data_IF_398892886537
#
_entry.id   IF_398892886537
#
_cell.length_a   1.000
_cell.length_b   1.000
_cell.length_c   1.000
_cell.angle_alpha   90.00
_cell.angle_beta   90.00
_cell.angle_gamma   90.00
#
_symmetry.space_group_name_H-M   'P 1'
#
loop_
_entity.id
_entity.type
_entity.pdbx_description
1 polymer ?
#
# COMPACT_ATOMS: atom_id res chain seq x y z
N UNK A 1 -4.53 -24.43 7.02
CA UNK A 1 -4.04 -25.36 6.10
C UNK A 1 -4.15 -25.71 4.79
N UNK A 2 -5.71 -26.33 4.85
CA UNK A 2 -6.19 -27.15 3.88
C UNK A 2 -7.07 -26.15 2.78
N UNK A 3 -6.99 -24.99 3.06
CA UNK A 3 -7.68 -23.81 2.21
C UNK A 3 -6.11 -23.30 1.75
N UNK A 4 -5.12 -23.09 2.10
CA UNK A 4 -3.75 -22.65 1.53
C UNK A 4 -3.32 -23.93 0.35
N UNK A 5 -3.26 -25.15 0.49
CA UNK A 5 -3.36 -25.88 -0.54
C UNK A 5 -4.08 -25.79 -1.55
N UNK A 6 -5.53 -25.79 -1.23
CA UNK A 6 -6.31 -25.29 -2.29
C UNK A 6 -6.08 -24.07 -3.49
N UNK A 7 -5.42 -22.84 -2.69
CA UNK A 7 -5.42 -21.16 -2.87
C UNK A 7 -3.86 -21.70 -4.18
N UNK A 8 -3.12 -22.66 -3.41
CA UNK A 8 -1.53 -22.73 -4.31
C UNK A 8 -1.73 -23.86 -5.62
N UNK A 9 -3.14 -24.80 -5.30
CA UNK A 9 -3.12 -25.76 -6.42
C UNK A 9 -3.90 -24.62 -7.54
N UNK A 10 -3.95 -23.62 -7.67
CA UNK A 10 -4.61 -22.72 -8.55
C UNK A 10 -3.22 -22.38 -9.34
N UNK A 11 -3.35 -22.62 -10.56
CA UNK A 11 -1.97 -22.29 -11.51
C UNK A 11 -1.18 -20.71 -10.97
N UNK A 12 -2.69 -20.09 -11.50
CA UNK A 12 -3.00 -18.61 -11.58
C UNK A 12 -3.31 -17.90 -10.27
N UNK A 13 -2.64 -16.90 -9.61
CA UNK A 13 -3.67 -16.55 -8.22
C UNK A 13 -4.31 -15.34 -8.92
N UNK A 14 -4.23 -14.98 -9.99
CA UNK A 14 -5.31 -13.69 -10.55
C UNK A 14 -6.51 -14.55 -10.56
N UNK A 15 -6.69 -15.55 -10.80
CA UNK A 15 -8.29 -16.57 -10.99
C UNK A 15 -8.67 -16.88 -9.17
N UNK A 16 -8.39 -16.41 -8.43
CA UNK A 16 -8.68 -16.32 -6.82
C UNK A 16 -8.86 -14.97 -6.77
N UNK A 17 -9.95 -14.25 -6.47
CA UNK A 17 -11.01 -13.25 -5.55
C UNK A 17 -11.26 -13.31 -3.96
N UNK A 18 -10.50 -12.59 -2.74
CA UNK A 18 -10.79 -12.61 -1.72
C UNK A 18 -11.72 -11.31 -1.55
N UNK A 19 -12.67 -11.53 -1.09
CA UNK A 19 -13.79 -10.55 -1.09
C UNK A 19 -14.17 -10.06 0.45
N UNK A 20 -14.10 -8.88 1.05
CA UNK A 20 -15.29 -8.51 2.11
C UNK A 20 -16.10 -7.04 1.70
N UNK A 21 -17.66 -7.52 1.89
CA UNK A 21 -18.24 -6.28 1.63
C UNK A 21 -18.31 -4.91 2.87
N UNK A 22 -18.37 -5.55 4.07
CA UNK A 22 -18.15 -4.55 5.07
C UNK A 22 -16.95 -3.66 5.87
N UNK A 23 -16.39 -3.50 6.92
CA UNK A 23 -15.72 -2.70 7.44
C UNK A 23 -14.07 -2.88 7.48
N UNK A 24 -13.81 -3.81 6.73
CA UNK A 24 -12.90 -4.85 6.39
C UNK A 24 -11.90 -4.77 5.23
N UNK A 25 -12.70 -3.89 4.31
CA UNK A 25 -11.64 -3.96 2.52
C UNK A 25 -10.25 -3.91 2.77
N UNK A 26 -9.85 -3.05 4.10
CA UNK A 26 -8.32 -3.01 3.37
C UNK A 26 -7.42 -4.53 3.89
N UNK A 27 -8.26 -5.19 4.85
CA UNK A 27 -7.72 -6.84 5.06
C UNK A 27 -8.11 -7.43 4.10
N UNK A 28 -8.76 -7.71 2.98
CA UNK A 28 -8.67 -7.85 1.55
C UNK A 28 -7.31 -7.65 0.38
N UNK A 29 -7.38 -6.35 0.35
CA UNK A 29 -6.12 -6.05 -0.23
C UNK A 29 -4.75 -5.87 0.34
N UNK A 30 -4.55 -6.18 1.72
CA UNK A 30 -3.31 -6.59 2.07
C UNK A 30 -3.24 -8.25 1.54
N UNK A 31 -3.90 -9.14 1.83
CA UNK A 31 -4.25 -10.01 1.21
C UNK A 31 -3.63 -10.60 0.23
N UNK A 32 -4.56 -9.93 -0.76
CA UNK A 32 -4.08 -9.61 -2.23
C UNK A 32 -2.96 -9.24 -2.68
N UNK A 33 -2.16 -8.11 -1.58
CA UNK A 33 -1.49 -7.37 -1.94
C UNK A 33 0.20 -8.96 -2.11
N UNK A 34 -0.48 -9.29 -0.98
CA UNK A 34 0.33 -10.29 -0.29
C UNK A 34 0.50 -11.70 -1.05
N UNK A 35 -0.63 -12.24 -1.87
CA UNK A 35 -0.38 -13.31 -2.26
C UNK A 35 -0.35 -13.53 -3.76
N UNK A 36 -1.07 -11.83 -4.40
CA UNK A 36 -1.19 -11.59 -5.59
C UNK A 36 -2.54 -12.36 -5.85
N UNK A 37 -3.56 -12.26 -5.28
CA UNK A 37 -5.00 -12.04 -5.41
C UNK A 37 -5.67 -11.15 -6.10
N UNK A 38 -6.91 -11.29 -6.96
CA UNK A 38 -7.74 -9.92 -6.76
C UNK A 38 -8.74 -9.50 -5.62
N UNK A 39 -8.23 -8.49 -4.96
CA UNK A 39 -8.85 -7.70 -3.67
C UNK A 39 -10.32 -7.37 -4.47
N UNK A 40 -11.71 -7.80 -3.75
CA UNK A 40 -12.56 -7.51 -3.60
C UNK A 40 -13.29 -6.90 -2.73
N UNK A 41 -13.64 -5.42 -2.83
CA UNK A 41 -13.66 -4.61 -2.20
C UNK A 41 -15.10 -3.76 -1.56
N UNK A 42 -15.71 -3.83 -1.42
CA UNK A 42 -16.69 -2.46 -0.68
C UNK A 42 -18.20 -3.47 -0.93
N UNK A 43 -19.58 -3.05 -1.56
CA UNK A 43 -20.42 -3.71 -2.25
C UNK A 43 -20.27 -4.36 -2.91
N UNK A 44 -21.11 -5.56 -3.40
CA UNK A 44 -21.35 -6.52 -4.24
C UNK A 44 -21.95 -6.13 -5.41
N UNK A 45 -21.31 -5.67 -6.56
CA UNK A 45 -21.59 -5.57 -7.84
C UNK A 45 -22.37 -6.37 -8.51
N UNK A 46 -23.78 -7.02 -8.34
CA UNK A 46 -24.26 -8.68 -9.21
C UNK A 46 -23.99 -7.55 -10.47
N UNK A 47 -23.93 -9.53 -11.08
CA UNK A 47 -23.26 -9.32 -12.53
C UNK A 47 -21.90 -9.58 -12.86
N UNK A 48 -21.33 -9.31 -11.66
CA UNK A 48 -19.41 -9.12 -12.36
C UNK A 48 -18.98 -10.62 -12.26
N UNK A 49 -19.84 -11.32 -12.29
CA UNK A 49 -19.01 -13.05 -12.74
C UNK A 49 -19.37 -12.90 -13.80
N UNK A 50 -20.80 -12.70 -14.20
CA UNK A 50 -21.53 -13.46 -14.91
C UNK A 50 -21.62 -12.54 -16.39
N UNK A 51 -21.58 -11.31 -16.47
CA UNK A 51 -21.77 -10.01 -17.64
C UNK A 51 -20.21 -10.22 -18.53
N UNK A 52 -20.05 -10.68 -19.81
CA UNK A 52 -18.78 -10.63 -20.23
C UNK A 52 -18.63 -9.37 -20.68
N UNK A 53 -19.59 -8.90 -21.02
CA UNK A 53 -19.36 -7.17 -21.49
C UNK A 53 -18.95 -6.11 -20.77
N UNK A 54 -18.99 -6.31 -19.69
CA UNK A 54 -18.58 -5.35 -18.18
C UNK A 54 -17.04 -5.28 -18.38
N UNK A 55 -16.51 -3.95 -18.46
CA UNK A 55 -15.37 -3.78 -17.63
C UNK A 55 -14.43 -4.67 -16.61
N UNK A 56 -15.65 -4.63 -15.22
CA UNK A 56 -15.07 -5.45 -15.16
C UNK A 56 -15.42 -6.45 -14.42
N UNK A 57 -15.77 -7.37 -15.73
CA UNK A 57 -16.00 -8.55 -15.59
C UNK A 57 -14.79 -9.87 -15.17
N UNK A 58 -14.92 -10.60 -14.58
CA UNK A 58 -13.61 -11.12 -14.00
C UNK A 58 -14.07 -12.72 -14.02
N UNK A 59 -13.14 -13.74 -14.99
CA UNK A 59 -13.51 -15.05 -14.45
C UNK A 59 -12.70 -15.72 -13.59
N UNK A 60 -13.38 -15.61 -12.19
CA UNK A 60 -12.70 -16.65 -11.51
C UNK A 60 -12.56 -18.22 -11.03
N UNK A 61 -11.75 -18.85 -10.04
CA UNK A 61 -12.05 -20.07 -10.59
C UNK A 61 -12.49 -20.49 -8.63
N UNK A 62 -12.26 -19.71 -7.84
CA UNK A 62 -11.71 -19.58 -6.82
C UNK A 62 -12.13 -18.31 -6.01
N UNK A 63 -13.34 -18.60 -5.12
CA UNK A 63 -13.84 -17.36 -4.23
C UNK A 63 -13.01 -17.37 -2.83
N UNK A 64 -12.93 -16.52 -1.90
CA UNK A 64 -12.39 -16.37 -1.01
C UNK A 64 -13.19 -15.68 -0.16
N UNK A 65 -14.10 -15.83 1.12
CA UNK A 65 -15.13 -15.01 1.65
C UNK A 65 -14.58 -15.02 3.16
N UNK A 66 -15.11 -14.06 3.71
CA UNK A 66 -14.45 -13.22 4.86
C UNK A 66 -15.84 -13.78 5.89
N UNK A 67 -17.29 -13.61 5.62
CA UNK A 67 -18.33 -14.51 6.03
C UNK A 67 -19.12 -14.35 5.50
N UNK A 68 -19.47 -16.03 5.50
CA UNK A 68 -21.06 -16.62 4.58
C UNK A 68 -22.32 -15.88 4.73
N UNK A 69 -22.46 -15.43 6.13
CA UNK A 69 -23.95 -14.82 6.19
C UNK A 69 -23.65 -13.19 5.81
N UNK A 70 -23.07 -12.19 5.53
CA UNK A 70 -23.04 -11.25 5.16
C UNK A 70 -22.96 -11.51 3.65
N UNK A 71 -21.91 -12.30 2.82
CA UNK A 71 -21.06 -12.47 2.17
C UNK A 71 -21.67 -13.70 1.18
N UNK A 72 -22.96 -13.75 1.03
CA UNK A 72 -23.62 -15.17 0.37
C UNK A 72 -23.86 -14.75 -0.93
N UNK A 73 -23.95 -13.30 -1.53
CA UNK A 73 -24.64 -12.64 -2.18
C UNK A 73 -23.19 -13.63 -3.63
N UNK A 74 -21.86 -13.39 -3.27
CA UNK A 74 -20.84 -13.61 -4.08
C UNK A 74 -21.13 -15.15 -4.62
N UNK A 75 -21.17 -15.50 -3.72
CA UNK A 75 -21.00 -16.85 -3.81
C UNK A 75 -22.21 -17.59 -4.48
N UNK A 76 -23.29 -17.18 -4.21
CA UNK A 76 -24.66 -17.42 -5.04
C UNK A 76 -25.05 -17.40 -5.95
N UNK A 77 -24.05 -16.42 -6.59
CA UNK A 77 -24.23 -15.70 -8.26
C UNK A 77 -23.07 -16.00 -9.06
N UNK A 78 -21.92 -16.51 -8.34
CA UNK A 78 -20.71 -17.03 -8.70
C UNK A 78 -20.73 -18.63 -9.33
N UNK A 79 -21.33 -19.56 -8.52
CA UNK A 79 -21.23 -20.47 -8.80
C UNK A 79 -20.10 -21.18 -8.79
N UNK A 80 -19.09 -20.87 -8.01
CA UNK A 80 -17.55 -21.29 -7.67
C UNK A 80 -17.33 -21.56 -6.38
N UNK A 81 -16.37 -22.44 -6.33
CA UNK A 81 -15.72 -23.66 -5.06
C UNK A 81 -15.44 -21.75 -3.94
N UNK A 82 -15.82 -21.58 -2.94
CA UNK A 82 -16.00 -20.69 -1.96
C UNK A 82 -15.25 -21.42 -0.92
N UNK A 83 -14.31 -20.43 -0.51
CA UNK A 83 -13.56 -20.86 0.87
C UNK A 83 -14.13 -19.80 1.80
N UNK A 84 -14.77 -20.01 2.77
CA UNK A 84 -15.08 -18.95 3.82
C UNK A 84 -13.87 -18.93 5.07
N UNK A 85 -13.97 -18.00 5.69
CA UNK A 85 -13.73 -17.96 7.49
C UNK A 85 -15.06 -17.77 7.97
N UNK A 86 -15.23 -19.06 9.11
CA UNK A 86 -16.54 -19.32 9.82
C UNK A 86 -16.66 -19.45 11.04
N UNK A 87 -17.61 -18.48 11.81
CA UNK A 87 -17.78 -18.84 12.97
C UNK A 87 -18.86 -19.82 13.84
N UNK A 88 -19.06 -19.81 14.89
CA UNK A 88 -20.05 -21.28 15.15
C UNK A 88 -21.53 -21.20 14.69
N UNK A 89 -21.88 -19.56 14.41
CA UNK A 89 -23.06 -19.57 13.95
C UNK A 89 -23.17 -18.99 12.60
N UNK A 90 -22.29 -19.23 11.55
CA UNK A 90 -22.08 -18.99 10.34
C UNK A 90 -23.00 -19.90 9.53
N UNK A 91 -23.88 -19.50 8.56
CA UNK A 91 -24.38 -20.54 7.63
C UNK A 91 -23.10 -21.30 6.50
N UNK A 92 -23.57 -22.46 6.68
CA UNK A 92 -22.78 -23.63 5.94
C UNK A 92 -23.11 -23.44 3.88
N UNK A 93 -24.50 -22.88 4.35
CA UNK A 93 -25.01 -23.22 2.23
C UNK A 93 -23.77 -22.48 1.44
N UNK A 94 -23.70 -23.56 0.56
CA UNK A 94 -22.88 -22.88 -0.70
C UNK A 94 -21.43 -22.51 -0.40
N UNK A 95 -20.92 -22.81 0.76
CA UNK A 95 -19.43 -22.75 1.79
C UNK A 95 -18.85 -24.42 1.00
N UNK A 96 -17.54 -24.35 0.12
CA UNK A 96 -16.93 -25.65 0.09
C UNK A 96 -15.97 -25.66 0.98
N UNK A 97 -15.41 -25.44 1.78
CA UNK A 97 -14.50 -25.32 2.49
C UNK A 97 -14.49 -24.17 3.91
N UNK A 98 -15.14 -24.40 4.82
CA UNK A 98 -15.40 -23.66 6.06
C UNK A 98 -13.87 -23.60 6.84
N UNK A 99 -13.58 -22.80 7.05
CA UNK A 99 -12.19 -22.74 8.02
C UNK A 99 -12.60 -22.12 9.09
N UNK A 100 -12.42 -22.20 10.25
CA UNK A 100 -12.55 -22.24 11.61
C UNK A 100 -11.70 -21.05 11.86
N UNK A 101 -12.09 -19.51 12.39
CA UNK A 101 -11.59 -18.32 13.07
C UNK A 101 -9.56 -18.66 13.12
N UNK A 102 -8.90 -18.80 11.40
CA UNK A 102 -7.80 -18.07 12.03
C UNK A 102 -6.93 -16.83 11.03
N UNK A 103 -6.32 -15.74 11.59
CA UNK A 103 -6.15 -14.29 10.83
C UNK A 103 -4.93 -14.40 9.93
N UNK A 104 -4.75 -15.98 10.23
CA UNK A 104 -2.82 -16.21 9.43
C UNK A 104 -3.21 -17.42 7.93
N UNK A 105 -4.05 -16.46 7.25
CA UNK A 105 -4.82 -16.70 6.10
C UNK A 105 -3.51 -16.47 5.10
N UNK A 106 -3.11 -15.41 4.74
CA UNK A 106 -1.74 -15.39 4.29
C UNK A 106 -0.27 -15.63 4.24
N UNK A 107 -0.09 -15.62 5.61
CA UNK A 107 1.01 -16.67 6.00
C UNK A 107 1.05 -17.96 5.95
N UNK A 108 0.13 -18.67 5.87
CA UNK A 108 -0.08 -20.10 5.38
C UNK A 108 0.07 -20.50 4.16
N UNK A 109 -0.37 -19.59 3.13
CA UNK A 109 -0.61 -19.42 1.77
C UNK A 109 1.21 -19.12 1.36
N UNK A 110 1.54 -18.45 2.16
CA UNK A 110 3.36 -18.21 1.57
C UNK A 110 3.90 -18.76 2.30
N UNK A 111 3.91 -19.82 3.16
CA UNK A 111 4.46 -21.20 3.56
C UNK A 111 4.38 -21.90 2.58
N UNK A 112 3.03 -22.26 2.27
CA UNK A 112 3.18 -23.37 1.55
C UNK A 112 3.50 -23.12 -0.20
N UNK A 113 3.30 -22.08 -0.29
CA UNK A 113 3.96 -21.47 -1.63
C UNK A 113 6.02 -21.42 -1.53
N UNK A 114 6.37 -21.73 -0.38
CA UNK A 114 7.36 -21.41 -0.18
C UNK A 114 8.12 -20.25 -0.63
N UNK A 115 7.44 -19.03 -0.33
CA UNK A 115 8.01 -18.14 -0.56
C UNK A 115 8.91 -17.23 0.97
N UNK A 116 8.30 -18.33 2.06
CA UNK A 116 8.50 -17.53 3.24
C UNK A 116 9.13 -19.14 4.03
N UNK A 117 10.15 -19.16 4.69
CA UNK A 117 11.43 -19.93 5.12
C UNK A 117 10.14 -20.64 6.32
N UNK A 118 9.98 -22.13 6.52
CA UNK A 118 9.14 -22.44 7.67
C UNK A 118 10.20 -22.18 9.05
N UNK A 119 11.14 -21.76 9.05
CA UNK A 119 12.18 -21.86 10.36
C UNK A 119 11.98 -20.63 10.58
N UNK A 120 12.46 -19.22 9.60
CA UNK A 120 12.60 -17.90 9.67
C UNK A 120 11.04 -17.29 9.99
N UNK A 121 11.06 -16.43 11.17
CA UNK A 121 9.76 -15.92 11.51
C UNK A 121 9.88 -14.63 10.11
N UNK A 122 8.12 -14.59 10.06
CA UNK A 122 7.90 -13.34 9.00
C UNK A 122 8.05 -12.38 9.19
N UNK A 123 8.63 -11.65 8.51
CA UNK A 123 8.96 -10.29 8.47
C UNK A 123 7.79 -9.18 8.29
N UNK A 124 6.66 -9.96 8.16
CA UNK A 124 5.38 -8.51 8.43
C UNK A 124 4.59 -9.10 9.50
N UNK A 125 4.76 -8.21 10.24
CA UNK A 125 3.94 -8.11 11.64
C UNK A 125 2.66 -8.29 11.10
N UNK A 126 1.87 -9.68 12.19
CA UNK A 126 0.53 -10.16 11.81
C UNK A 126 -0.14 -9.04 12.21
N UNK A 127 0.00 -7.60 13.25
CA UNK A 127 -0.88 -7.07 13.21
C UNK A 127 -1.32 -5.95 12.26
N UNK A 128 -0.53 -6.08 10.98
CA UNK A 128 -0.71 -5.15 9.54
C UNK A 128 -2.07 -5.62 8.87
N UNK A 129 -2.03 -6.85 9.01
CA UNK A 129 -3.52 -7.32 8.62
C UNK A 129 -4.99 -6.90 9.67
N UNK A 130 -4.46 -7.16 10.44
CA UNK A 130 -5.87 -6.63 11.69
C UNK A 130 -6.49 -5.38 11.38
N UNK A 131 -8.00 -4.91 11.56
CA UNK A 131 -8.23 -3.99 11.52
C UNK A 131 -7.93 -2.84 12.77
N UNK A 132 -8.28 -1.97 12.09
CA UNK A 132 -7.54 -0.77 13.16
C UNK A 132 -8.86 0.42 12.85
N UNK A 133 -9.56 0.96 13.81
CA UNK A 133 -10.58 2.00 14.05
C UNK A 133 -9.91 3.27 13.07
N UNK A 134 -11.12 3.72 12.11
CA UNK A 134 -10.74 4.79 11.35
C UNK A 134 -9.44 6.27 11.96
N UNK A 135 -10.49 6.67 13.25
CA UNK A 135 -10.22 7.38 14.28
C UNK A 135 -8.93 6.74 14.77
N UNK A 136 -8.74 5.80 15.15
CA UNK A 136 -7.15 5.58 16.12
C UNK A 136 -5.97 5.19 14.65
N UNK A 137 -6.33 5.02 13.64
CA UNK A 137 -5.27 5.09 12.62
C UNK A 137 -4.95 7.05 12.35
N UNK A 138 -5.98 7.57 12.24
CA UNK A 138 -5.42 9.25 11.76
C UNK A 138 -4.88 9.34 13.46
N UNK A 139 -5.15 9.30 14.23
CA UNK A 139 -4.42 9.86 15.52
C UNK A 139 -3.43 9.42 15.95
N UNK A 140 -2.98 8.20 14.89
CA UNK A 140 -1.58 7.78 15.09
C UNK A 140 -0.70 8.34 14.11
N UNK A 141 -1.52 8.59 12.97
CA UNK A 141 -0.85 9.15 11.61
C UNK A 141 -0.43 10.54 12.35
N UNK A 142 -1.46 11.13 13.02
CA UNK A 142 -0.94 12.48 13.47
C UNK A 142 0.31 12.42 14.18
N UNK A 143 0.00 11.62 15.41
CA UNK A 143 0.99 11.32 15.87
C UNK A 143 2.42 11.15 15.56
N UNK A 144 2.19 9.93 14.63
CA UNK A 144 3.53 10.06 13.77
C UNK A 144 4.46 11.08 12.64
N UNK A 145 3.14 11.97 12.39
CA UNK A 145 3.79 13.41 11.78
C UNK A 145 4.43 14.10 12.43
N UNK A 146 3.34 14.43 14.04
CA UNK A 146 4.17 15.38 14.76
C UNK A 146 5.55 14.98 15.69
N UNK A 147 5.59 13.61 15.37
CA UNK A 147 7.24 12.75 15.42
C UNK A 147 8.40 13.11 14.73
N UNK A 148 7.36 12.64 13.45
CA UNK A 148 8.39 13.38 12.35
C UNK A 148 9.15 14.73 12.24
N UNK A 149 7.95 15.71 12.66
CA UNK A 149 8.05 17.03 12.43
C UNK A 149 9.13 17.41 13.49
N UNK A 150 8.85 17.04 14.84
CA UNK A 150 9.57 17.32 15.99
C UNK A 150 11.36 17.01 15.56
N UNK A 151 11.41 15.45 15.25
CA UNK A 151 12.76 15.24 14.74
C UNK A 151 13.06 15.86 14.04
N UNK A 152 12.60 16.30 12.52
CA UNK A 152 13.30 17.46 11.71
C UNK A 152 13.52 18.74 11.99
N UNK A 153 12.69 19.21 13.01
CA UNK A 153 13.04 20.39 13.87
C UNK A 153 14.29 20.58 14.67
N UNK A 154 14.42 19.18 15.76
CA UNK A 154 15.30 19.12 16.49
C UNK A 154 16.88 18.94 15.88
N UNK A 155 16.55 18.17 14.23
CA UNK A 155 18.08 18.13 13.42
C UNK A 155 18.17 19.50 12.87
N UNK A 156 17.49 20.66 12.44
CA UNK A 156 17.41 21.74 11.92
C UNK A 156 18.21 22.65 13.21
N UNK A 157 17.80 22.84 14.30
CA UNK A 157 18.64 23.68 15.33
C UNK A 157 19.62 23.01 15.29
N UNK A 158 20.11 21.17 15.98
CA UNK A 158 20.88 20.84 15.79
C UNK A 158 22.26 21.56 14.90
N UNK A 159 21.86 21.79 13.53
CA UNK A 159 22.50 22.15 12.41
C UNK A 159 22.86 23.79 12.82
N UNK A 160 22.18 24.41 13.25
CA UNK A 160 22.00 25.82 13.14
C UNK A 160 23.04 25.62 14.30
N UNK A 161 23.03 25.42 15.71
CA UNK A 161 23.92 25.45 16.78
C UNK A 161 25.17 24.90 16.02
N UNK A 162 25.63 24.19 15.63
CA UNK A 162 26.74 23.69 14.50
C UNK A 162 27.41 24.52 13.86
N UNK A 163 26.14 25.21 12.99
CA UNK A 163 26.86 26.66 11.85
C UNK A 163 27.28 27.54 12.99
N UNK A 164 26.60 28.10 14.31
CA UNK A 164 26.97 29.01 14.93
C UNK A 164 28.62 28.79 15.91
N UNK A 165 28.77 27.55 16.47
CA UNK A 165 29.94 26.96 16.74
C UNK A 165 31.10 27.34 15.61
N UNK A 166 30.98 26.74 14.46
CA UNK A 166 32.38 26.78 13.59
C UNK A 166 31.92 28.49 12.95
N UNK A 167 31.40 29.11 12.83
CA UNK A 167 31.33 30.51 12.48
C UNK A 167 32.08 31.21 13.89
N UNK A 168 31.62 30.93 15.06
CA UNK A 168 32.50 31.50 16.42
C UNK A 168 34.19 30.91 16.04
N UNK A 169 34.44 29.82 15.81
CA UNK A 169 35.87 29.03 16.03
C UNK A 169 36.04 29.71 14.58
N UNK A 170 35.85 29.99 13.28
CA UNK A 170 36.56 30.88 12.49
C UNK A 170 36.75 32.07 12.90
N UNK A 171 36.06 32.90 14.00
CA UNK A 171 36.32 34.58 14.44
C UNK A 171 36.84 34.04 15.45
N UNK A 172 37.34 33.56 16.05
CA UNK A 172 38.44 33.13 16.53
C UNK A 172 39.89 32.84 16.50
N UNK A 173 40.11 32.25 15.28
CA UNK A 173 41.05 31.89 14.54
C UNK A 173 41.61 33.20 13.79
N UNK A 174 40.45 34.19 13.56
CA UNK A 174 40.97 35.34 12.30
C UNK A 174 40.90 36.90 14.00
N UNK A 175 41.77 36.58 14.16
CA UNK A 175 42.22 37.96 15.35
C UNK A 175 41.49 39.22 14.63
N UNK A 176 40.83 39.44 14.79
CA UNK A 176 39.88 40.38 13.95
C UNK A 176 39.86 42.16 15.26
N UNK A 177 40.85 42.43 15.49
CA UNK A 177 40.49 43.60 16.25
C UNK A 177 39.80 44.87 15.44
N UNK A 178 38.40 45.55 16.63
CA UNK A 178 38.65 46.77 16.10
C UNK A 178 38.91 47.69 15.79
N UNK A 179 38.89 48.08 14.02
CA UNK A 179 39.61 49.59 13.26
C UNK A 179 40.61 48.67 12.33
N UNK A 180 39.58 48.56 11.08
CA UNK A 180 39.90 47.99 9.88
C UNK A 180 39.13 48.53 9.03
N UNK A 181 39.19 49.41 8.06
CA UNK A 181 37.87 50.06 6.75
C UNK A 181 37.86 48.99 6.02
N UNK A 182 36.51 49.36 5.97
CA UNK A 182 35.53 47.79 5.13
C UNK A 182 36.02 48.52 3.54
N UNK A 183 36.90 48.18 2.61
CA UNK A 183 36.86 48.40 1.49
C UNK A 183 35.82 48.51 0.48
N UNK A 184 35.54 49.82 -0.22
CA UNK A 184 33.78 49.80 -0.84
C UNK A 184 34.17 49.12 -1.94
N UNK A 185 33.26 47.89 -2.13
CA UNK A 185 33.15 46.92 -3.72
C UNK A 185 32.38 47.53 -4.21
N UNK A 186 32.56 48.11 -5.56
CA UNK A 186 31.32 48.34 -6.19
C UNK A 186 30.02 48.08 -6.28
N UNK A 187 29.18 47.94 -6.36
CA UNK A 187 27.58 47.10 -6.78
C UNK A 187 27.63 47.16 -8.28
N UNK A 188 28.08 46.06 -9.04
CA UNK A 188 27.91 45.64 -10.35
C UNK A 188 26.76 44.83 -10.19
N UNK A 189 25.75 45.66 -10.94
CA UNK A 189 24.45 44.39 -11.29
C UNK A 189 24.74 43.94 -12.88
N UNK A 190 25.15 42.83 -12.38
CA UNK A 190 25.14 41.95 -13.39
C UNK A 190 25.07 40.65 -13.04
N UNK A 191 23.80 39.85 -12.83
CA UNK A 191 23.18 38.29 -12.87
C UNK A 191 24.10 37.77 -13.39
N UNK A 192 25.01 36.05 -12.95
CA UNK A 192 25.45 35.71 -13.84
C UNK A 192 24.48 34.46 -14.29
N UNK A 193 23.86 34.31 -15.57
CA UNK A 193 22.91 33.45 -15.78
C UNK A 193 23.83 32.20 -15.62
N UNK A 194 23.93 31.41 -14.46
CA UNK A 194 24.05 29.73 -14.83
C UNK A 194 23.50 28.68 -15.55
N UNK A 195 23.25 28.54 -16.54
CA UNK A 195 23.53 27.53 -17.63
C UNK A 195 22.52 26.00 -16.51
N UNK A 196 20.86 25.89 -16.43
CA UNK A 196 20.45 25.10 -16.20
C UNK A 196 20.84 23.53 -16.69
N UNK A 197 21.46 22.60 -16.24
CA UNK A 197 22.05 21.38 -17.44
C UNK A 197 20.31 20.03 -17.05
N UNK A 198 19.85 20.49 -18.22
CA UNK A 198 18.60 19.82 -19.15
C UNK A 198 19.18 18.49 -19.40
N UNK A 199 18.69 16.89 -17.81
CA UNK A 199 18.82 15.47 -18.84
C UNK A 199 17.31 15.77 -18.81
N UNK A 200 17.58 14.70 -20.14
CA UNK A 200 16.31 14.87 -20.73
C UNK A 200 14.84 13.67 -20.45
N UNK A 201 13.76 14.56 -20.38
CA UNK A 201 12.44 13.86 -20.09
C UNK A 201 12.19 13.16 -20.93
N UNK A 202 11.58 11.62 -20.62
CA UNK A 202 11.55 10.91 -21.50
C UNK A 202 10.02 10.83 -21.92
N UNK A 203 10.25 11.06 -23.56
CA UNK A 203 9.02 11.09 -24.16
C UNK A 203 8.36 9.28 -23.89
N UNK A 204 7.02 9.07 -23.06
CA UNK A 204 6.12 8.07 -23.48
C UNK A 204 5.70 7.91 -24.50
N UNK A 205 5.08 6.74 -25.20
CA UNK A 205 4.67 6.44 -26.07
C UNK A 205 3.11 7.07 -26.41
N UNK A 206 2.91 7.28 -27.54
CA UNK A 206 1.35 8.03 -27.58
C UNK A 206 0.27 7.16 -27.98
N UNK A 207 -1.04 7.27 -27.11
CA UNK A 207 -2.05 7.04 -27.62
C UNK A 207 -2.63 7.71 -28.63
N UNK A 208 -3.09 6.62 -29.99
CA UNK A 208 -3.86 6.81 -31.09
C UNK A 208 -5.21 7.38 -30.81
N UNK A 209 -5.48 8.79 -31.23
CA UNK A 209 -7.08 9.47 -31.22
C UNK A 209 -7.39 9.16 -32.85
N UNK A 210 -8.79 8.51 -32.00
CA UNK A 210 -9.78 8.69 -33.13
C UNK A 210 -10.03 9.31 -34.52
N UNK A 211 -10.22 9.16 -35.32
CA UNK A 211 -11.09 10.46 -36.65
C UNK A 211 -12.58 9.96 -36.75
N UNK A 212 -13.36 10.88 -36.53
CA UNK A 212 -14.99 10.67 -36.97
C UNK A 212 -14.86 10.56 -38.63
N UNK A 213 -15.47 9.23 -38.93
CA UNK A 213 -16.29 9.57 -40.56
C UNK A 213 -17.38 10.09 -40.41
N UNK A 214 -17.26 11.21 -40.96
CA UNK A 214 -18.74 11.34 -41.48
C UNK A 214 -18.70 11.53 -43.27
N UNK A 215 -19.11 10.61 -43.57
CA UNK A 215 -19.58 10.58 -45.51
C UNK A 215 -20.74 9.49 -45.43
#
# INVERSE_FOLDING_TARGET
MLAAYVIVATENPVDVMSYHPGIWPASCMKFAAATGTIPGAGHFTPRTFTNKIQAAFQVLRLLVVTDPSADHQPAFYADLPTITLCNTDSPLCYVALPSLATNKGAHSVLQVCGTISHEHPWKVMPEVYSYRDPEDTEKEEQAAAEQAVTKEEFQGEWLLQLLSSLLLNLKSQTGWSEGGQVPSVPFNSSLPKTRASSLPLKTGPGLPLLRPLNG
#
